data_IF_214634123038
#
_entry.id   IF_214634123038
#
_cell.length_a   1.000
_cell.length_b   1.000
_cell.length_c   1.000
_cell.angle_alpha   90.00
_cell.angle_beta   90.00
_cell.angle_gamma   90.00
#
_symmetry.space_group_name_H-M   'P 1'
#
loop_
_entity.id
_entity.type
_entity.pdbx_description
1 polymer ?
#
# COMPACT_ATOMS: atom_id res chain seq x y z
N UNK A 1 -5.46 33.51 25.19
CA UNK A 1 -4.80 33.36 23.93
C UNK A 1 -3.05 32.97 24.47
N UNK A 2 -2.41 33.96 24.75
CA UNK A 2 -0.87 34.43 25.27
C UNK A 2 -1.18 32.80 26.31
N UNK A 3 -1.81 32.46 27.65
CA UNK A 3 -1.41 31.65 28.57
C UNK A 3 -1.55 30.30 28.01
N UNK A 4 -2.79 29.97 26.53
CA UNK A 4 -2.40 28.81 25.69
C UNK A 4 -1.31 28.71 25.02
N UNK A 5 -0.73 29.29 24.07
CA UNK A 5 0.80 29.45 23.82
C UNK A 5 1.80 29.62 24.46
N UNK A 6 1.66 29.87 25.63
CA UNK A 6 2.72 29.28 27.04
C UNK A 6 2.28 28.06 27.18
N UNK A 7 0.99 27.34 27.71
CA UNK A 7 1.24 25.92 27.66
C UNK A 7 1.47 25.35 26.86
N UNK A 8 1.13 25.79 26.02
CA UNK A 8 1.76 24.65 24.29
C UNK A 8 3.05 24.64 24.43
N UNK A 9 3.58 25.91 24.99
CA UNK A 9 5.01 25.99 24.29
C UNK A 9 5.59 25.41 25.56
N UNK A 10 5.64 25.20 26.89
CA UNK A 10 5.87 24.98 28.11
C UNK A 10 5.66 23.23 27.74
N UNK A 11 4.26 22.75 27.46
CA UNK A 11 4.32 21.20 27.04
C UNK A 11 5.24 21.07 26.19
N UNK A 12 5.66 21.69 24.83
CA UNK A 12 6.26 21.00 23.96
C UNK A 12 7.91 20.76 24.20
N UNK A 13 8.20 22.16 25.43
CA UNK A 13 9.87 22.18 25.40
C UNK A 13 10.31 21.51 27.09
N UNK A 14 9.23 20.74 27.64
CA UNK A 14 9.49 20.73 29.38
C UNK A 14 9.91 19.33 29.41
N UNK A 15 10.08 18.32 28.01
CA UNK A 15 10.81 17.29 27.84
C UNK A 15 11.76 17.32 27.38
N UNK A 16 12.37 18.55 26.86
CA UNK A 16 13.50 18.70 26.28
C UNK A 16 14.46 19.05 26.74
N UNK A 17 14.34 20.70 28.08
CA UNK A 17 14.78 21.54 28.57
C UNK A 17 14.29 22.51 29.55
N UNK A 18 14.19 22.26 30.36
CA UNK A 18 13.97 22.95 31.86
C UNK A 18 13.92 24.01 31.75
N UNK A 19 15.20 24.46 31.49
CA UNK A 19 15.67 25.98 31.63
C UNK A 19 15.13 26.80 30.35
N UNK A 20 15.02 25.99 29.55
CA UNK A 20 14.41 27.14 28.22
C UNK A 20 12.58 27.15 28.44
N UNK A 21 11.86 25.88 29.12
CA UNK A 21 10.02 26.02 30.00
C UNK A 21 10.24 27.30 30.51
N UNK A 22 11.56 27.71 31.52
CA UNK A 22 11.70 28.31 32.82
C UNK A 22 11.27 29.68 32.20
N UNK A 23 12.79 29.66 30.86
CA UNK A 23 12.66 31.10 30.33
C UNK A 23 11.21 31.46 29.66
N UNK A 24 10.23 30.54 29.01
CA UNK A 24 9.25 31.20 28.29
C UNK A 24 8.36 31.53 29.52
N UNK A 25 8.24 30.76 31.12
CA UNK A 25 7.59 31.47 31.77
C UNK A 25 7.69 32.86 32.33
N UNK A 26 9.00 32.74 32.12
CA UNK A 26 9.58 34.30 32.39
C UNK A 26 8.87 35.32 31.55
N UNK A 27 9.34 35.05 30.64
CA UNK A 27 9.01 36.33 29.30
C UNK A 27 7.04 36.52 29.18
N UNK A 28 6.62 35.41 29.67
CA UNK A 28 4.93 35.18 29.12
C UNK A 28 4.86 36.41 30.56
N UNK A 29 4.91 36.29 31.89
CA UNK A 29 4.89 36.87 33.40
C UNK A 29 5.20 38.55 32.60
N UNK A 30 6.54 38.79 32.29
CA UNK A 30 7.13 39.76 32.23
C UNK A 30 6.26 40.97 31.02
N UNK A 31 5.34 39.75 30.00
CA UNK A 31 4.25 40.92 28.80
C UNK A 31 3.24 40.94 29.85
N UNK A 32 2.74 39.96 30.46
CA UNK A 32 1.78 40.40 31.80
C UNK A 32 1.31 41.72 32.52
N UNK A 33 3.10 41.52 32.95
CA UNK A 33 3.19 42.95 33.97
C UNK A 33 3.62 43.90 33.10
N UNK A 34 3.30 44.42 31.52
CA UNK A 34 3.82 45.50 30.70
C UNK A 34 4.90 45.45 30.72
N UNK A 35 5.71 44.95 31.13
CA UNK A 35 7.63 45.05 31.36
C UNK A 35 7.70 44.60 29.72
N UNK A 36 7.37 44.26 28.77
CA UNK A 36 8.19 43.03 27.67
C UNK A 36 7.27 43.53 26.63
N UNK A 37 7.36 44.32 25.52
CA UNK A 37 6.73 44.52 24.18
C UNK A 37 6.33 43.08 23.56
N UNK A 38 5.41 43.48 23.04
CA UNK A 38 4.54 41.81 21.98
C UNK A 38 5.89 41.22 20.87
N UNK A 39 6.74 41.93 20.35
CA UNK A 39 7.79 42.20 19.37
C UNK A 39 9.08 41.35 20.22
N UNK A 40 9.07 41.76 20.92
CA UNK A 40 10.08 41.14 21.88
C UNK A 40 10.07 40.02 22.81
N UNK A 41 9.03 39.90 22.84
CA UNK A 41 8.44 38.44 23.29
C UNK A 41 8.58 37.05 22.08
N UNK A 42 8.27 37.65 20.81
CA UNK A 42 8.25 36.62 19.66
C UNK A 42 9.86 36.54 19.63
N UNK A 43 10.53 38.16 19.36
CA UNK A 43 12.46 37.80 19.18
C UNK A 43 13.06 36.63 19.88
N UNK A 44 12.81 36.84 21.24
CA UNK A 44 13.08 36.02 22.50
C UNK A 44 12.58 34.32 22.24
N UNK A 45 11.66 34.14 22.06
CA UNK A 45 10.80 33.32 21.66
C UNK A 45 11.70 32.59 20.60
N UNK A 46 11.82 33.21 19.38
CA UNK A 46 12.33 33.19 17.81
C UNK A 46 13.40 32.26 18.21
N UNK A 47 14.45 33.09 19.13
CA UNK A 47 16.00 32.37 19.42
C UNK A 47 15.77 30.63 19.84
N UNK A 48 14.80 30.94 21.28
CA UNK A 48 14.61 29.10 21.91
C UNK A 48 13.53 28.24 20.77
N UNK A 49 12.47 28.95 19.78
CA UNK A 49 12.33 27.80 18.72
C UNK A 49 13.45 27.40 17.61
N UNK A 50 14.54 28.05 17.34
CA UNK A 50 14.90 27.73 16.39
C UNK A 50 16.30 26.56 17.39
N UNK A 51 16.41 26.65 18.56
CA UNK A 51 17.18 25.92 19.02
C UNK A 51 16.38 24.52 19.48
N UNK A 52 15.59 24.42 19.78
CA UNK A 52 14.68 22.90 19.65
C UNK A 52 13.82 22.46 18.35
N UNK A 53 13.90 23.54 17.31
CA UNK A 53 12.84 23.42 16.12
C UNK A 53 13.79 22.26 14.99
N UNK A 54 13.55 21.68 14.21
CA UNK A 54 14.04 20.93 13.11
C UNK A 54 14.75 22.61 11.79
N UNK A 55 15.89 22.04 11.72
CA UNK A 55 16.34 23.29 10.74
C UNK A 55 15.86 23.75 9.03
N UNK A 56 14.82 22.88 8.86
CA UNK A 56 14.07 23.00 7.40
C UNK A 56 12.91 24.15 8.18
N UNK A 57 12.72 24.42 9.35
CA UNK A 57 11.84 25.55 10.03
C UNK A 57 12.32 26.98 10.38
N UNK A 58 13.65 26.70 10.10
CA UNK A 58 14.25 28.03 10.36
C UNK A 58 13.52 29.46 9.50
N UNK A 59 13.72 29.22 8.38
CA UNK A 59 12.89 30.13 7.46
C UNK A 59 11.84 30.08 7.23
N UNK A 60 10.54 29.62 8.16
CA UNK A 60 9.48 30.32 8.78
C UNK A 60 9.79 30.76 9.90
N UNK A 61 10.37 31.04 10.53
CA UNK A 61 10.90 31.41 12.12
C UNK A 61 11.31 32.71 11.50
N UNK A 62 12.18 32.75 10.61
CA UNK A 62 12.66 33.98 9.88
C UNK A 62 11.55 35.16 9.52
N UNK A 63 10.58 34.33 8.32
CA UNK A 63 9.46 34.99 7.78
C UNK A 63 8.33 35.75 8.90
N UNK A 64 8.72 34.87 9.49
CA UNK A 64 7.82 35.38 10.83
C UNK A 64 8.26 36.66 11.84
N UNK A 65 9.40 37.10 11.68
CA UNK A 65 10.13 37.68 12.34
C UNK A 65 10.03 39.00 11.67
N UNK A 66 10.43 38.97 9.75
CA UNK A 66 10.13 40.08 9.13
C UNK A 66 8.69 40.52 8.81
N UNK A 67 7.59 39.66 9.45
CA UNK A 67 6.50 40.56 9.48
C UNK A 67 6.27 41.33 10.23
N UNK A 68 5.83 42.66 9.24
CA UNK A 68 5.71 43.93 10.50
C UNK A 68 4.60 43.44 11.33
N UNK A 69 4.86 43.81 12.90
CA UNK A 69 3.83 43.20 13.82
C UNK A 69 2.45 44.29 14.12
N UNK A 70 2.56 45.57 12.76
CA UNK A 70 1.18 46.18 13.24
C UNK A 70 -0.13 45.55 12.29
N UNK A 71 0.29 44.43 11.40
CA UNK A 71 -0.74 43.89 11.30
C UNK A 71 -0.92 42.10 12.03
N UNK A 72 -1.10 42.47 13.31
CA UNK A 72 -1.37 41.58 14.42
C UNK A 72 -1.73 40.28 13.98
N UNK A 73 -2.85 40.33 12.96
CA UNK A 73 -3.58 39.34 12.80
C UNK A 73 -2.73 37.76 11.51
N UNK A 74 -1.69 38.42 11.12
CA UNK A 74 -0.92 38.19 9.80
C UNK A 74 0.21 38.06 10.70
N UNK A 75 0.64 38.09 11.42
CA UNK A 75 1.93 37.80 12.95
C UNK A 75 1.23 36.22 13.16
N UNK A 76 0.28 36.74 14.29
CA UNK A 76 -0.24 35.72 15.02
C UNK A 76 -0.37 34.58 13.87
N UNK A 77 -1.36 34.64 12.98
CA UNK A 77 -1.79 33.27 12.00
C UNK A 77 -0.48 32.60 11.82
N UNK A 78 0.67 33.39 11.24
CA UNK A 78 1.98 32.78 11.10
C UNK A 78 2.81 31.72 11.95
N UNK A 79 3.03 32.33 13.29
CA UNK A 79 2.80 31.64 14.15
C UNK A 79 2.25 30.90 15.08
N UNK A 80 1.34 30.69 14.84
CA UNK A 80 0.06 29.65 15.08
C UNK A 80 0.42 28.48 14.15
N UNK A 81 0.35 28.79 13.08
CA UNK A 81 0.82 27.85 11.76
C UNK A 81 2.31 26.87 12.14
N UNK A 82 3.09 27.74 12.92
CA UNK A 82 4.59 27.36 13.06
C UNK A 82 4.22 26.48 14.60
N UNK A 83 3.58 27.05 15.41
CA UNK A 83 3.27 25.99 16.40
C UNK A 83 2.66 24.35 15.83
N UNK A 84 2.11 24.57 15.38
CA UNK A 84 1.51 23.31 14.41
C UNK A 84 2.54 22.81 14.00
N UNK A 85 2.86 23.07 12.87
CA UNK A 85 4.34 22.35 12.49
C UNK A 85 5.46 22.05 13.15
N UNK A 86 5.63 22.65 14.38
CA UNK A 86 6.28 21.91 15.50
C UNK A 86 5.28 20.92 16.32
N UNK A 87 4.20 20.84 16.46
CA UNK A 87 3.76 19.65 17.20
C UNK A 87 3.61 18.40 16.34
N UNK A 88 3.55 18.55 15.31
CA UNK A 88 3.77 16.94 13.94
C UNK A 88 4.91 16.71 14.04
N UNK A 89 6.15 17.67 13.78
CA UNK A 89 7.79 16.80 14.24
C UNK A 89 7.53 16.74 15.31
N UNK A 90 7.20 17.26 16.37
CA UNK A 90 7.12 16.50 18.07
C UNK A 90 6.49 14.94 17.75
N UNK A 91 5.39 15.05 17.52
CA UNK A 91 4.72 13.58 17.39
C UNK A 91 4.91 12.75 16.41
N UNK A 92 5.65 13.27 15.14
CA UNK A 92 6.74 12.18 14.48
C UNK A 92 8.07 11.41 14.88
N UNK A 93 8.88 12.58 16.16
CA UNK A 93 9.83 11.88 16.68
C UNK A 93 9.18 11.13 17.78
N UNK A 94 8.17 11.50 18.30
CA UNK A 94 7.60 10.63 19.28
C UNK A 94 6.99 8.95 18.81
N UNK A 95 6.44 9.37 17.58
CA UNK A 95 6.01 7.88 16.66
C UNK A 95 7.32 7.45 16.55
N UNK A 96 8.58 7.51 16.03
CA UNK A 96 9.85 7.18 15.90
C UNK A 96 9.71 6.31 17.16
N UNK A 97 10.20 6.75 18.21
CA UNK A 97 10.82 6.92 19.17
C UNK A 97 10.32 5.75 19.75
N UNK A 98 8.84 5.43 19.89
CA UNK A 98 8.04 4.53 20.43
C UNK A 98 7.63 3.30 19.05
N UNK A 99 8.36 3.45 17.80
CA UNK A 99 7.69 2.74 16.80
C UNK A 99 8.48 0.96 17.55
N UNK A 100 8.87 0.91 18.09
CA UNK A 100 9.55 -0.58 18.41
C UNK A 100 8.41 -1.10 19.01
N UNK A 101 7.66 -0.46 20.25
CA UNK A 101 7.26 -0.91 20.64
C UNK A 101 5.48 -1.23 20.17
N UNK A 102 5.57 -0.20 19.51
CA UNK A 102 3.79 -0.53 18.31
C UNK A 102 4.11 -1.61 17.60
N UNK A 103 5.34 -1.80 17.11
CA UNK A 103 5.44 -3.11 16.23
C UNK A 103 5.15 -4.17 16.94
N UNK A 104 5.83 -4.36 18.40
CA UNK A 104 5.27 -5.43 19.12
C UNK A 104 3.94 -5.65 19.49
N UNK A 105 3.15 -4.85 19.58
CA UNK A 105 2.10 -4.70 19.99
C UNK A 105 1.11 -4.44 18.82
N UNK A 106 1.20 -4.77 17.47
CA UNK A 106 0.59 -4.74 16.11
C UNK A 106 -0.24 -5.49 15.90
N UNK A 107 0.28 -6.63 16.04
CA UNK A 107 -1.38 -7.86 16.56
C UNK A 107 -2.12 -7.66 16.97
N UNK A 108 -2.10 -7.30 18.52
CA UNK A 108 -3.35 -7.46 19.53
C UNK A 108 -3.98 -6.36 19.32
N UNK A 109 -3.58 -5.11 18.71
CA UNK A 109 -4.20 -3.70 18.96
C UNK A 109 -5.32 -4.11 17.61
N UNK A 110 -4.92 -4.89 16.08
CA UNK A 110 -5.18 -4.81 14.79
C UNK A 110 -5.82 -6.05 15.43
N UNK A 111 -6.19 -7.20 15.89
CA UNK A 111 -6.78 -7.93 16.65
C UNK A 111 -8.18 -7.32 17.92
N UNK A 112 -8.08 -6.68 18.37
CA UNK A 112 -9.00 -6.30 19.11
C UNK A 112 -9.44 -4.96 18.46
N UNK A 113 -8.84 -4.32 17.51
CA UNK A 113 -9.68 -3.38 16.46
C UNK A 113 -11.06 -4.19 15.74
N UNK A 114 -10.56 -5.32 15.23
CA UNK A 114 -11.80 -5.85 14.17
C UNK A 114 -12.34 -6.52 15.78
N UNK A 115 -12.34 -7.24 16.36
CA UNK A 115 -13.20 -7.82 17.19
C UNK A 115 -14.01 -6.76 18.06
N UNK A 116 -13.44 -5.59 18.17
CA UNK A 116 -14.83 -4.35 18.62
C UNK A 116 -15.64 -4.33 17.47
N UNK A 117 -15.09 -3.89 16.19
CA UNK A 117 -16.29 -3.93 14.90
C UNK A 117 -16.70 -4.85 14.95
N UNK A 118 -16.34 -5.95 15.05
CA UNK A 118 -17.48 -7.19 15.04
C UNK A 118 -18.06 -7.01 16.25
N UNK A 119 -18.23 -6.85 17.17
CA UNK A 119 -19.29 -6.99 18.30
C UNK A 119 -20.30 -5.71 18.33
N UNK A 120 -19.78 -4.81 17.50
CA UNK A 120 -21.33 -3.65 17.24
C UNK A 120 -21.24 -3.82 16.13
N UNK A 121 -21.55 -5.51 15.44
CA UNK A 121 -22.24 -5.88 14.08
C UNK A 121 -22.13 -4.47 13.22
N UNK A 122 -21.04 -3.70 12.68
CA UNK A 122 -20.40 -3.18 12.20
C UNK A 122 -19.39 -4.02 10.99
N UNK A 123 -19.55 -4.80 11.01
CA UNK A 123 -18.66 -6.01 10.16
C UNK A 123 -19.32 -7.26 10.22
N UNK A 124 -19.59 -7.59 8.92
CA UNK A 124 -20.02 -9.21 8.30
C UNK A 124 -18.34 -9.92 8.17
N UNK A 125 -18.93 -11.18 8.75
CA UNK A 125 -17.32 -12.32 7.89
C UNK A 125 -17.50 -13.03 6.77
N UNK A 126 -18.76 -12.91 5.85
CA UNK A 126 -19.25 -13.54 5.18
C UNK A 126 -18.00 -13.36 3.80
N UNK A 127 -17.05 -12.73 3.33
CA UNK A 127 -16.25 -12.35 2.58
C UNK A 127 -14.90 -13.18 2.97
N UNK A 128 -14.75 -12.84 4.62
CA UNK A 128 -13.64 -13.66 4.69
C UNK A 128 -14.10 -15.29 4.63
N UNK A 129 -15.05 -15.94 4.95
CA UNK A 129 -15.63 -17.06 4.76
C UNK A 129 -15.16 -17.80 2.95
N UNK A 130 -15.94 -16.94 2.19
CA UNK A 130 -15.67 -17.13 1.38
C UNK A 130 -14.57 -17.23 0.52
N UNK A 131 -13.58 -16.14 0.98
CA UNK A 131 -12.07 -16.12 0.37
C UNK A 131 -11.38 -17.75 1.04
N UNK A 132 -11.74 -18.28 2.41
CA UNK A 132 -11.43 -19.53 2.71
C UNK A 132 -12.28 -20.45 2.18
N UNK A 133 -13.00 -21.12 1.40
CA UNK A 133 -14.11 -21.80 1.53
C UNK A 133 -13.62 -22.14 -0.14
N UNK A 134 -12.79 -21.24 -1.02
CA UNK A 134 -12.48 -21.67 -2.55
C UNK A 134 -10.65 -22.79 -1.75
N UNK A 135 -10.80 -23.59 -2.41
CA UNK A 135 -9.47 -24.19 -1.67
C UNK A 135 -9.21 -23.80 -2.89
N UNK A 136 -7.81 -23.74 -2.80
CA UNK A 136 -6.82 -23.35 -4.01
C UNK A 136 -5.28 -23.74 -3.95
N UNK A 137 -5.08 -24.08 -2.48
CA UNK A 137 -3.66 -24.33 -1.76
C UNK A 137 -3.57 -25.57 -1.18
N UNK A 138 -2.14 -25.86 -1.17
CA UNK A 138 -1.90 -26.88 -0.02
C UNK A 138 -2.06 -26.38 1.39
N UNK A 139 -2.42 -24.98 1.79
CA UNK A 139 -2.52 -24.53 3.02
C UNK A 139 -3.46 -23.85 3.37
N UNK A 140 -3.62 -23.27 4.50
CA UNK A 140 -4.20 -22.34 4.70
C UNK A 140 -4.55 -21.24 4.02
N UNK A 141 -2.72 -20.70 4.67
CA UNK A 141 -2.06 -19.94 4.20
C UNK A 141 -1.64 -19.49 2.81
N UNK A 142 -1.59 -20.70 2.31
CA UNK A 142 -1.63 -20.52 0.35
C UNK A 142 -2.83 -20.35 0.03
N UNK A 143 -4.09 -21.13 0.41
CA UNK A 143 -5.52 -20.76 -0.13
C UNK A 143 -5.57 -19.16 0.32
N UNK A 144 -5.65 -18.19 1.19
CA UNK A 144 -6.02 -17.28 2.20
C UNK A 144 -5.19 -16.36 0.83
N UNK A 145 -4.06 -16.58 0.51
CA UNK A 145 -2.73 -15.58 -0.43
C UNK A 145 -3.48 -15.43 -1.90
N UNK A 146 -3.40 -16.81 -2.22
CA UNK A 146 -4.35 -17.53 -3.89
C UNK A 146 -5.67 -16.66 -4.08
N UNK A 147 -6.58 -16.81 -2.90
CA UNK A 147 -7.89 -15.70 -3.16
C UNK A 147 -7.83 -14.63 -2.81
N UNK A 148 -6.79 -13.62 -1.94
CA UNK A 148 -6.73 -12.48 -2.39
C UNK A 148 -6.46 -11.83 -2.95
N UNK A 149 -5.47 -12.61 -3.84
CA UNK A 149 -4.74 -11.88 -5.05
C UNK A 149 -5.68 -12.45 -6.30
N UNK A 150 -6.76 -13.22 -6.28
CA UNK A 150 -7.44 -13.45 -7.52
C UNK A 150 -8.81 -12.57 -7.27
N UNK A 151 -9.06 -11.97 -6.16
CA UNK A 151 -9.87 -10.71 -5.79
C UNK A 151 -9.09 -9.37 -6.10
N UNK A 152 -8.12 -9.30 -5.71
CA UNK A 152 -7.34 -8.46 -6.80
C UNK A 152 -7.62 -8.30 -8.20
N UNK A 153 -7.48 -9.20 -8.55
CA UNK A 153 -7.37 -9.76 -10.51
C UNK A 153 -8.25 -9.04 -10.90
N UNK A 154 -9.71 -9.56 -10.22
CA UNK A 154 -11.11 -9.51 -10.35
C UNK A 154 -11.79 -8.21 -10.36
N UNK A 155 -10.87 -7.39 -9.13
CA UNK A 155 -11.46 -6.31 -8.16
C UNK A 155 -12.54 -6.62 -7.80
N UNK A 156 -12.96 -7.67 -7.01
CA UNK A 156 -13.76 -8.27 -6.00
C UNK A 156 -13.65 -7.70 -4.83
N UNK A 157 -14.81 -8.32 -3.82
CA UNK A 157 -14.41 -8.05 -2.52
C UNK A 157 -13.42 -8.88 -1.51
N UNK A 158 -12.76 -7.55 -1.12
CA UNK A 158 -11.73 -8.54 0.00
C UNK A 158 -12.00 -8.85 1.08
N UNK A 159 -11.50 -9.50 1.96
CA UNK A 159 -11.59 -10.01 3.54
C UNK A 159 -11.59 -8.60 4.06
N UNK A 160 -12.75 -9.33 4.96
CA UNK A 160 -12.61 -8.22 6.32
C UNK A 160 -11.98 -7.93 7.46
N UNK A 161 -11.01 -8.96 7.12
CA UNK A 161 -9.87 -9.06 8.06
C UNK A 161 -8.47 -8.01 7.34
N UNK A 162 -8.99 -7.98 6.21
CA UNK A 162 -8.24 -6.45 5.24
C UNK A 162 -8.46 -5.43 5.17
N UNK A 163 -9.08 -5.10 6.32
CA UNK A 163 -9.70 -3.64 6.29
C UNK A 163 -8.59 -2.59 6.37
N UNK A 164 -7.99 -2.48 7.27
CA UNK A 164 -6.99 -1.54 7.77
C UNK A 164 -6.01 -1.58 6.60
N UNK A 165 -5.81 -2.66 5.73
CA UNK A 165 -4.73 -3.05 4.31
C UNK A 165 -5.49 -2.44 2.96
N UNK A 166 -6.54 -1.85 2.80
CA UNK A 166 -7.25 -1.90 1.61
C UNK A 166 -6.81 -0.94 0.87
N UNK A 167 -6.43 0.20 1.66
CA UNK A 167 -5.50 1.19 0.71
C UNK A 167 -4.16 1.14 0.11
N UNK A 168 -3.45 0.13 0.87
CA UNK A 168 -2.15 -0.50 0.22
C UNK A 168 -2.39 -1.88 -0.66
N UNK A 169 -3.32 -2.38 -0.33
CA UNK A 169 -3.98 -3.27 -1.56
C UNK A 169 -4.47 -2.72 -3.00
N UNK A 170 -4.87 -1.47 -2.49
CA UNK A 170 -5.52 -0.65 -3.89
C UNK A 170 -4.23 -0.17 -4.77
N UNK A 171 -3.37 0.31 -3.82
CA UNK A 171 -2.18 0.91 -4.48
C UNK A 171 -0.89 -0.25 -5.10
N UNK A 172 -1.10 -1.26 -4.34
CA UNK A 172 -0.48 -2.55 -5.33
C UNK A 172 -1.16 -2.82 -6.36
N UNK A 173 -2.85 -2.70 -6.18
CA UNK A 173 -3.31 -3.04 -7.78
C UNK A 173 -3.14 -1.72 -8.99
N UNK A 174 -3.20 -1.30 -7.95
CA UNK A 174 -2.92 0.29 -9.16
C UNK A 174 -1.48 0.00 -10.00
N UNK A 175 -0.65 -0.13 -8.97
CA UNK A 175 0.61 -0.46 -9.12
C UNK A 175 0.72 -1.52 -10.70
N UNK A 176 0.12 -2.24 -10.50
CA UNK A 176 -0.29 -3.30 -11.33
C UNK A 176 -0.49 -3.33 -12.94
N UNK A 177 -1.67 -2.09 -12.52
CA UNK A 177 -2.15 -1.55 -13.68
C UNK A 177 -1.63 -0.29 -14.33
N UNK A 178 -0.63 0.01 -14.04
CA UNK A 178 0.51 1.31 -14.36
C UNK A 178 1.59 0.12 -15.36
N UNK A 179 2.07 -0.66 -14.71
CA UNK A 179 3.01 -2.19 -15.16
C UNK A 179 2.60 -2.61 -16.58
N UNK A 180 1.04 -2.74 -16.43
CA UNK A 180 0.20 -3.53 -17.57
C UNK A 180 0.03 -2.48 -18.44
N UNK A 181 0.13 -1.27 -18.67
CA UNK A 181 0.11 0.03 -19.86
C UNK A 181 1.56 0.45 -19.89
N UNK A 182 2.91 -0.07 -19.10
CA UNK A 182 4.42 -0.07 -19.40
C UNK A 182 4.67 -1.23 -20.36
N UNK A 183 4.33 -2.16 -19.98
CA UNK A 183 4.36 -3.51 -20.55
C UNK A 183 3.79 -3.52 -22.10
N UNK A 184 2.37 -2.83 -21.92
CA UNK A 184 1.81 -2.98 -23.60
C UNK A 184 3.02 -1.54 -24.56
N UNK A 185 3.10 -0.51 -23.77
CA UNK A 185 4.01 0.62 -24.70
C UNK A 185 5.09 -0.70 -24.96
N UNK A 186 6.10 -1.05 -24.17
CA UNK A 186 7.30 -1.85 -24.71
C UNK A 186 6.84 -2.79 -25.38
N UNK A 187 6.20 -3.99 -25.45
CA UNK A 187 6.16 -4.46 -26.48
C UNK A 187 5.49 -3.56 -27.88
N UNK A 188 4.60 -2.72 -27.57
CA UNK A 188 4.65 -2.09 -29.47
C UNK A 188 5.59 -1.44 -30.03
N UNK A 189 6.67 -0.91 -29.00
CA UNK A 189 8.20 -0.41 -29.27
C UNK A 189 8.79 -1.99 -29.87
N UNK A 190 8.90 -2.81 -29.30
CA UNK A 190 9.44 -4.18 -29.94
C UNK A 190 8.78 -4.20 -31.13
N UNK A 191 7.35 -4.57 -31.35
CA UNK A 191 6.84 -4.71 -32.62
C UNK A 191 6.85 -4.25 -33.61
N UNK A 192 7.40 -2.66 -33.05
CA UNK A 192 7.28 -2.02 -34.55
C UNK A 192 8.57 -1.91 -34.81
N UNK A 193 9.88 -2.52 -34.21
CA UNK A 193 10.98 -2.46 -34.72
C UNK A 193 10.64 -3.75 -35.50
N UNK A 194 10.40 -4.82 -34.76
CA UNK A 194 10.08 -6.49 -35.41
C UNK A 194 9.66 -6.00 -37.14
N UNK A 195 8.68 -5.18 -37.08
CA UNK A 195 7.78 -4.97 -38.26
C UNK A 195 8.41 -4.68 -39.54
N UNK A 196 9.82 -3.72 -39.42
CA UNK A 196 10.71 -2.72 -40.51
C UNK A 196 11.45 -4.48 -40.97
N UNK A 197 10.91 -5.89 -40.58
CA UNK A 197 11.44 -7.27 -41.62
C UNK A 197 12.89 -6.99 -42.14
N UNK A 198 13.82 -6.57 -41.58
CA UNK A 198 15.07 -6.60 -42.27
C UNK A 198 15.71 -7.82 -41.42
N UNK A 199 16.11 -9.04 -42.07
CA UNK A 199 16.68 -9.89 -41.49
C UNK A 199 17.93 -9.44 -40.57
N UNK A 200 18.95 -8.65 -40.68
CA UNK A 200 19.90 -7.99 -39.82
C UNK A 200 19.81 -6.70 -38.79
N UNK A 201 18.78 -6.36 -38.38
CA UNK A 201 18.26 -5.35 -37.72
C UNK A 201 18.59 -5.83 -36.37
N UNK A 202 19.16 -4.81 -35.01
CA UNK A 202 19.14 -5.16 -33.67
C UNK A 202 18.04 -5.61 -33.09
N UNK A 203 17.58 -6.45 -32.85
CA UNK A 203 16.73 -5.90 -31.40
C UNK A 203 17.09 -5.02 -30.17
N UNK A 204 15.99 -4.99 -29.99
CA UNK A 204 16.21 -4.27 -28.26
C UNK A 204 16.83 -5.53 -27.42
N UNK A 205 17.64 -4.78 -26.68
CA UNK A 205 18.51 -5.28 -25.85
C UNK A 205 17.59 -4.96 -24.42
N UNK A 206 18.09 -5.93 -23.39
CA UNK A 206 17.18 -5.78 -21.89
C UNK A 206 17.54 -4.06 -21.33
N UNK A 207 19.01 -3.46 -21.39
CA UNK A 207 19.08 -2.32 -20.86
C UNK A 207 18.81 -1.38 -21.62
N UNK A 208 18.71 -1.34 -22.93
CA UNK A 208 17.63 0.02 -23.95
C UNK A 208 16.14 -0.61 -23.47
N UNK A 209 15.66 -1.30 -22.93
CA UNK A 209 14.66 -1.54 -23.08
C UNK A 209 13.83 -0.68 -21.60
N UNK A 210 15.08 -1.29 -20.45
CA UNK A 210 15.10 -0.72 -19.27
C UNK A 210 15.30 1.07 -19.43
N UNK A 211 15.99 1.51 -20.17
CA UNK A 211 16.22 3.06 -19.99
C UNK A 211 14.93 3.45 -20.87
N UNK A 212 14.59 3.18 -22.15
CA UNK A 212 12.95 3.24 -22.59
C UNK A 212 11.89 2.98 -21.37
N UNK A 213 12.01 2.17 -20.81
CA UNK A 213 11.07 2.05 -19.71
C UNK A 213 10.84 3.38 -18.85
N UNK A 214 12.08 4.08 -17.94
CA UNK A 214 12.51 4.76 -17.56
C UNK A 214 12.13 5.73 -18.14
N UNK A 215 12.26 6.38 -18.98
CA UNK A 215 11.83 7.29 -19.75
C UNK A 215 10.21 7.79 -20.46
N UNK A 216 9.84 6.32 -20.72
CA UNK A 216 8.33 6.51 -20.48
C UNK A 216 7.85 6.43 -19.43
N UNK A 217 8.05 6.01 -17.81
CA UNK A 217 7.31 5.92 -16.85
C UNK A 217 7.40 8.12 -16.49
N UNK A 218 8.57 8.60 -16.88
CA UNK A 218 8.80 9.69 -17.03
C UNK A 218 7.98 10.75 -17.46
N UNK A 219 7.56 10.46 -19.06
CA UNK A 219 6.89 10.99 -19.98
C UNK A 219 5.39 10.63 -18.87
N UNK A 220 5.04 9.60 -18.74
CA UNK A 220 3.37 9.56 -18.33
C UNK A 220 3.60 10.12 -17.08
N UNK A 221 3.88 10.74 -15.86
CA UNK A 221 3.98 10.66 -14.96
C UNK A 221 4.09 12.58 -14.88
N UNK A 222 4.27 13.15 -16.23
CA UNK A 222 4.58 14.71 -16.39
C UNK A 222 5.15 15.22 -15.82
N UNK A 223 6.45 14.17 -16.03
CA UNK A 223 8.07 15.14 -15.49
C UNK A 223 7.94 14.85 -14.26
N UNK A 224 6.96 14.23 -13.47
CA UNK A 224 7.42 14.31 -11.63
C UNK A 224 8.43 12.71 -11.79
N UNK A 225 9.20 13.28 -10.85
CA UNK A 225 10.48 12.04 -10.48
C UNK A 225 10.07 11.41 -9.56
N UNK A 226 9.68 10.33 -8.79
CA UNK A 226 9.52 10.05 -7.60
C UNK A 226 10.77 10.10 -6.68
N UNK A 227 9.93 10.18 -5.23
CA UNK A 227 11.11 10.74 -4.29
C UNK A 227 10.73 10.03 -2.99
N UNK A 228 12.04 9.49 -2.84
CA UNK A 228 13.38 10.66 -2.89
C UNK A 228 14.82 9.45 -2.82
N UNK A 229 15.33 10.30 -4.35
CA UNK A 229 16.51 9.58 -4.87
C UNK A 229 17.24 11.00 -5.11
N UNK A 230 17.27 12.29 -3.88
CA UNK A 230 18.35 13.44 -4.70
C UNK A 230 19.23 12.76 -3.98
N UNK A 231 20.24 11.47 -4.88
CA UNK A 231 21.76 11.38 -4.68
C UNK A 231 22.20 11.63 -6.33
N UNK A 232 22.62 12.81 -6.82
CA UNK A 232 23.18 13.49 -7.65
C UNK A 232 24.63 12.87 -7.19
N UNK A 233 24.89 11.81 -8.40
CA UNK A 233 26.29 11.76 -8.64
C UNK A 233 26.82 12.44 -10.00
N UNK A 234 27.08 13.54 -9.85
CA UNK A 234 27.82 14.35 -11.18
C UNK A 234 28.98 13.46 -11.59
N UNK A 235 28.45 12.28 -12.48
CA UNK A 235 29.60 12.26 -14.07
C UNK A 235 28.73 12.65 -15.06
N UNK A 236 29.84 12.92 -15.95
CA UNK A 236 28.96 13.58 -17.21
C UNK A 236 28.95 12.59 -17.91
N UNK A 237 27.51 11.38 -17.81
CA UNK A 237 27.37 10.23 -19.12
C UNK A 237 25.98 9.66 -18.34
N UNK A 238 24.88 10.35 -18.79
CA UNK A 238 23.61 10.23 -19.07
C UNK A 238 22.92 10.44 -17.47
N UNK A 239 21.69 10.31 -17.79
CA UNK A 239 20.83 10.24 -16.61
C UNK A 239 20.17 8.24 -16.73
N UNK A 240 20.90 7.63 -15.60
CA UNK A 240 20.75 6.81 -15.54
C UNK A 240 19.72 6.38 -14.50
N UNK A 241 18.57 6.30 -14.84
CA UNK A 241 17.38 6.04 -13.47
C UNK A 241 17.54 4.67 -13.10
N UNK A 242 17.56 3.70 -12.48
CA UNK A 242 17.55 2.77 -12.29
C UNK A 242 15.59 2.56 -11.95
N UNK A 243 14.73 2.19 -12.96
CA UNK A 243 13.69 1.98 -12.83
C UNK A 243 13.08 1.28 -11.37
N UNK A 244 13.68 0.59 -10.82
CA UNK A 244 13.80 -0.09 -9.62
C UNK A 244 13.60 1.33 -8.47
N UNK A 245 14.42 2.11 -8.61
CA UNK A 245 14.12 3.44 -7.80
C UNK A 245 13.15 4.07 -7.35
N UNK A 246 12.37 4.11 -8.83
CA UNK A 246 11.12 5.00 -9.50
C UNK A 246 9.73 4.29 -8.32
N UNK A 247 9.72 3.15 -8.63
CA UNK A 247 8.80 2.37 -8.17
C UNK A 247 8.61 2.22 -6.41
N UNK A 248 9.84 1.76 -5.98
CA UNK A 248 10.45 1.83 -4.95
C UNK A 248 9.90 3.16 -3.64
N UNK A 249 10.11 4.52 -4.40
CA UNK A 249 9.87 5.82 -3.88
C UNK A 249 8.10 6.00 -4.09
N UNK A 250 7.24 5.45 -5.03
CA UNK A 250 6.04 5.57 -4.91
C UNK A 250 4.81 5.19 -3.75
N UNK A 251 5.82 4.79 -2.60
CA UNK A 251 4.63 4.14 -1.83
C UNK A 251 3.56 4.63 -1.43
N UNK A 252 3.51 5.92 -1.29
CA UNK A 252 2.06 6.78 -1.21
C UNK A 252 1.23 7.51 -2.29
N UNK A 253 2.02 7.23 -3.72
CA UNK A 253 0.96 7.57 -4.48
C UNK A 253 0.43 6.45 -5.39
N UNK A 254 -0.98 6.51 -5.02
CA UNK A 254 -2.49 5.64 -5.46
C UNK A 254 -2.28 6.27 -7.11
N UNK A 255 -2.25 7.47 -7.76
CA UNK A 255 -2.85 7.86 -8.98
C UNK A 255 -1.31 8.51 -9.70
N UNK A 256 -0.61 7.40 -10.33
CA UNK A 256 0.38 8.03 -11.28
C UNK A 256 0.04 8.07 -12.76
N UNK A 257 -0.75 7.13 -13.16
CA UNK A 257 -1.46 7.03 -14.52
C UNK A 257 -3.00 7.23 -14.58
N UNK A 258 -3.84 7.81 -13.39
CA UNK A 258 -5.05 8.07 -13.13
C UNK A 258 -5.72 8.90 -14.51
N UNK A 259 -5.37 9.89 -14.80
CA UNK A 259 -5.74 10.81 -15.69
C UNK A 259 -4.59 10.77 -16.75
N UNK A 260 -4.21 10.02 -17.74
CA UNK A 260 -3.56 9.76 -19.12
C UNK A 260 -4.41 10.89 -19.79
N UNK A 261 -3.63 11.99 -19.72
CA UNK A 261 -4.15 13.01 -20.97
C UNK A 261 -3.79 12.35 -22.71
N UNK A 262 -4.11 12.42 -23.72
CA UNK A 262 -4.30 12.47 -24.63
C UNK A 262 -2.79 12.88 -25.48
N UNK A 263 -2.36 14.06 -25.32
CA UNK A 263 -0.66 14.67 -24.97
C UNK A 263 -0.29 13.64 -24.54
N UNK A 264 0.18 13.41 -23.09
CA UNK A 264 1.15 12.12 -22.54
C UNK A 264 0.77 10.93 -23.13
N UNK A 265 0.00 10.84 -23.82
CA UNK A 265 0.13 9.31 -24.44
C UNK A 265 1.05 9.58 -25.78
N UNK A 266 0.24 10.37 -26.70
CA UNK A 266 1.03 11.11 -28.17
C UNK A 266 2.14 11.47 -27.65
N UNK A 267 3.07 11.95 -26.70
CA UNK A 267 4.74 12.23 -26.14
C UNK A 267 5.20 10.80 -26.22
N UNK A 268 3.92 9.49 -25.31
CA UNK A 268 5.02 8.75 -25.12
C UNK A 268 4.92 8.17 -26.68
N UNK A 269 4.03 7.68 -27.35
CA UNK A 269 4.59 6.94 -28.88
C UNK A 269 5.17 7.55 -29.54
N UNK A 270 5.40 9.37 -29.53
CA UNK A 270 6.29 9.82 -30.06
C UNK A 270 7.72 9.36 -29.93
N UNK A 271 7.86 9.06 -28.53
CA UNK A 271 9.33 8.59 -27.63
C UNK A 271 9.92 7.55 -28.21
N UNK A 272 8.82 6.27 -28.51
CA UNK A 272 8.62 5.18 -28.61
C UNK A 272 9.12 5.59 -30.34
N UNK A 273 8.01 6.02 -31.02
CA UNK A 273 8.96 6.36 -32.66
C UNK A 273 10.35 6.59 -32.71
N UNK A 274 10.61 7.86 -32.10
CA UNK A 274 12.14 8.11 -31.83
C UNK A 274 13.05 6.90 -31.95
N UNK A 275 12.89 6.11 -30.26
CA UNK A 275 13.63 5.08 -29.71
C UNK A 275 13.75 4.39 -31.04
N UNK A 276 12.79 3.82 -31.83
CA UNK A 276 13.05 2.93 -32.92
C UNK A 276 13.80 3.32 -34.18
N UNK A 277 13.61 4.41 -34.52
CA UNK A 277 14.49 5.36 -35.67
C UNK A 277 15.57 5.36 -35.44
N UNK A 278 16.33 5.91 -33.87
CA UNK A 278 17.60 5.42 -32.90
C UNK A 278 18.09 4.32 -33.42
N UNK A 279 17.33 3.27 -33.26
CA UNK A 279 17.45 1.78 -33.55
C UNK A 279 18.11 1.34 -34.94
N UNK A 280 17.11 2.12 -35.57
CA UNK A 280 17.29 1.79 -37.74
C UNK A 280 18.51 2.33 -37.64
N UNK A 281 19.08 3.22 -37.07
CA UNK A 281 19.82 4.27 -37.30
C UNK A 281 19.83 5.62 -38.33
N UNK A 282 18.48 6.11 -38.18
CA UNK A 282 18.20 7.17 -38.76
C UNK A 282 18.05 8.57 -37.20
N UNK A 283 19.48 8.91 -37.13
CA UNK A 283 19.66 9.70 -35.94
C UNK A 283 18.70 11.58 -36.43
N UNK A 284 17.92 12.20 -35.66
CA UNK A 284 17.32 13.61 -36.49
C UNK A 284 16.04 13.30 -37.30
N UNK A 285 15.64 12.03 -37.68
CA UNK A 285 14.44 11.67 -38.53
C UNK A 285 13.19 12.33 -37.32
N UNK A 286 12.44 13.10 -38.04
CA UNK A 286 11.26 13.67 -37.41
C UNK A 286 10.04 12.18 -37.24
N UNK A 287 9.13 11.88 -36.87
CA UNK A 287 8.34 10.83 -36.20
C UNK A 287 7.83 10.99 -37.60
N UNK A 288 7.47 9.46 -38.13
CA UNK A 288 6.38 10.07 -39.24
C UNK A 288 5.48 10.28 -38.73
N UNK A 289 4.33 10.67 -39.33
CA UNK A 289 2.85 11.13 -38.73
C UNK A 289 1.86 9.95 -39.15
N UNK A 290 2.43 9.45 -40.09
CA UNK A 290 1.47 8.23 -40.51
C UNK A 290 2.16 6.48 -39.46
N UNK A 291 2.76 6.44 -39.01
CA UNK A 291 3.24 6.01 -37.91
C UNK A 291 2.92 6.21 -37.09
N UNK A 292 2.76 7.46 -36.38
CA UNK A 292 2.56 8.12 -35.31
C UNK A 292 1.04 7.28 -34.74
N UNK A 293 0.43 7.85 -36.18
CA UNK A 293 -1.24 7.48 -36.30
C UNK A 293 -1.54 6.00 -36.00
N UNK A 294 -0.63 4.96 -36.67
CA UNK A 294 -0.66 3.67 -36.72
C UNK A 294 -0.55 3.10 -35.30
N UNK A 295 0.29 3.73 -34.68
CA UNK A 295 0.75 3.58 -33.29
C UNK A 295 -0.03 3.74 -32.43
N UNK A 296 -1.15 5.03 -32.44
CA UNK A 296 -2.14 5.48 -31.57
C UNK A 296 -3.23 4.88 -32.17
N UNK A 297 -3.80 4.31 -33.16
CA UNK A 297 -4.55 3.43 -33.48
C UNK A 297 -4.82 1.57 -32.64
N UNK A 298 -3.52 1.36 -32.94
CA UNK A 298 -2.72 -0.06 -32.16
C UNK A 298 -3.39 0.50 -30.79
N UNK A 299 -2.48 1.06 -30.01
CA UNK A 299 -2.79 2.01 -28.35
C UNK A 299 -4.33 1.59 -27.95
N UNK A 300 -4.87 2.62 -28.77
CA UNK A 300 -6.35 2.45 -28.48
C UNK A 300 -7.11 1.71 -28.37
N UNK A 301 -6.78 0.63 -29.46
CA UNK A 301 -7.55 -0.98 -29.42
C UNK A 301 -7.21 -1.74 -28.36
N UNK A 302 -5.64 -1.95 -28.15
CA UNK A 302 -5.03 -2.96 -27.48
C UNK A 302 -5.47 -2.14 -25.41
N UNK A 303 -5.40 -0.97 -25.20
CA UNK A 303 -4.66 -0.28 -24.03
C UNK A 303 -6.63 -0.49 -23.38
N UNK A 304 -7.79 -0.86 -24.21
CA UNK A 304 -9.14 -1.01 -23.92
C UNK A 304 -9.04 -2.30 -22.72
N UNK A 305 -9.60 -2.32 -21.20
CA UNK A 305 -9.90 -3.49 -20.85
C UNK A 305 -10.49 -4.93 -21.23
N UNK A 306 -10.62 -4.93 -22.56
CA UNK A 306 -11.75 -5.86 -22.72
C UNK A 306 -10.33 -6.87 -23.84
N UNK A 307 -9.43 -6.06 -24.23
CA UNK A 307 -8.49 -6.22 -25.41
C UNK A 307 -7.86 -7.65 -25.20
N UNK A 308 -7.52 -8.74 -25.31
CA UNK A 308 -7.28 -9.85 -25.82
C UNK A 308 -5.41 -9.66 -24.97
N UNK A 309 -5.00 -9.06 -25.91
CA UNK A 309 -3.31 -8.35 -25.32
C UNK A 309 -3.42 -7.82 -24.05
N UNK A 310 -4.43 -7.22 -23.70
CA UNK A 310 -4.42 -6.50 -22.24
C UNK A 310 -4.66 -7.33 -21.32
N UNK A 311 -5.90 -8.45 -21.68
CA UNK A 311 -6.02 -9.24 -20.68
C UNK A 311 -4.54 -10.70 -20.56
N UNK A 312 -4.20 -10.83 -21.48
CA UNK A 312 -2.80 -11.67 -21.53
C UNK A 312 -1.47 -11.24 -20.91
N UNK A 313 -1.55 -9.83 -20.96
CA UNK A 313 -0.07 -9.14 -20.53
C UNK A 313 -0.51 -8.71 -18.83
N UNK A 314 -1.81 -8.63 -18.67
CA UNK A 314 -2.06 -8.54 -17.13
C UNK A 314 -2.29 -10.08 -16.51
N UNK A 315 -2.52 -10.57 -17.04
CA UNK A 315 -2.68 -12.28 -16.63
C UNK A 315 -1.19 -13.08 -16.19
N UNK A 316 -0.38 -12.48 -17.41
CA UNK A 316 0.76 -12.86 -17.00
C UNK A 316 1.43 -12.62 -15.70
N UNK A 317 1.24 -10.99 -15.71
CA UNK A 317 1.83 -10.09 -14.40
C UNK A 317 1.28 -10.54 -13.26
N UNK A 318 -0.01 -11.55 -13.04
CA UNK A 318 -0.81 -11.49 -12.14
C UNK A 318 -0.01 -13.29 -11.58
N UNK A 319 0.31 -13.95 -12.93
CA UNK A 319 0.92 -15.70 -12.82
C UNK A 319 1.93 -15.18 -12.40
N UNK A 320 3.13 -14.28 -12.61
CA UNK A 320 4.17 -14.30 -12.04
C UNK A 320 4.25 -13.55 -10.84
N UNK A 321 3.38 -12.85 -10.17
CA UNK A 321 2.99 -11.98 -8.77
C UNK A 321 2.68 -13.52 -7.67
N UNK A 322 2.43 -14.37 -8.30
CA UNK A 322 1.13 -15.30 -7.50
C UNK A 322 2.55 -16.29 -7.44
N UNK A 323 3.30 -16.56 -8.53
CA UNK A 323 4.43 -17.44 -8.39
C UNK A 323 6.00 -16.85 -7.39
N UNK A 324 6.30 -15.60 -7.42
CA UNK A 324 6.67 -15.03 -6.45
C UNK A 324 6.38 -15.18 -5.10
N UNK A 325 5.42 -15.11 -4.56
CA UNK A 325 4.78 -15.56 -3.41
C UNK A 325 4.60 -16.44 -2.77
N UNK A 326 4.61 -17.32 -3.58
CA UNK A 326 4.36 -18.87 -3.50
C UNK A 326 6.04 -19.25 -3.38
N UNK A 327 6.63 -18.84 -4.05
CA UNK A 327 8.22 -19.54 -4.01
C UNK A 327 8.83 -19.29 -2.96
N UNK A 328 8.55 -18.09 -2.27
CA UNK A 328 9.22 -17.58 -1.31
C UNK A 328 10.80 -16.51 -1.51
N UNK A 329 10.45 -15.88 -2.48
CA UNK A 329 11.33 -15.08 -3.40
C UNK A 329 12.79 -15.62 -3.69
N UNK A 330 13.04 -16.71 -3.55
CA UNK A 330 14.29 -17.57 -3.28
C UNK A 330 14.88 -17.94 -5.09
N UNK A 331 13.73 -17.48 -5.87
CA UNK A 331 14.05 -17.94 -7.44
C UNK A 331 13.49 -16.18 -8.11
N UNK A 332 14.79 -15.45 -8.65
CA UNK A 332 14.67 -14.46 -9.74
C UNK A 332 14.48 -15.25 -10.81
N UNK A 333 13.41 -15.91 -11.31
CA UNK A 333 13.37 -16.67 -12.32
C UNK A 333 14.10 -16.19 -13.02
N UNK A 334 15.07 -16.70 -14.39
CA UNK A 334 16.14 -16.32 -15.14
C UNK A 334 15.83 -15.66 -16.11
N UNK A 335 14.51 -14.97 -16.40
CA UNK A 335 14.04 -14.42 -17.33
C UNK A 335 14.17 -12.65 -16.87
N UNK A 336 15.68 -12.61 -17.00
CA UNK A 336 16.52 -10.85 -17.10
C UNK A 336 15.96 -10.40 -18.20
N UNK A 337 15.13 -11.10 -19.40
CA UNK A 337 14.85 -10.86 -20.54
C UNK A 337 13.26 -9.64 -20.26
N UNK A 338 13.40 -9.59 -19.36
CA UNK A 338 11.27 -8.88 -19.14
C UNK A 338 11.92 -7.35 -18.53
N UNK A 339 11.60 -6.60 -18.39
CA UNK A 339 12.22 -5.34 -18.48
C UNK A 339 11.33 -4.76 -17.20
N UNK A 340 10.11 -5.43 -16.59
CA UNK A 340 9.10 -5.31 -15.43
C UNK A 340 9.22 -5.86 -13.92
N UNK A 341 10.42 -7.15 -14.39
CA UNK A 341 10.25 -8.19 -13.72
C UNK A 341 10.85 -7.67 -11.90
N UNK A 342 12.03 -6.56 -11.71
CA UNK A 342 11.90 -6.21 -10.82
C UNK A 342 11.07 -5.43 -9.89
N UNK A 343 10.06 -4.83 -10.78
CA UNK A 343 9.45 -3.71 -10.08
C UNK A 343 7.89 -5.17 -9.94
N UNK A 344 7.47 -5.90 -10.43
CA UNK A 344 6.98 -7.27 -9.74
C UNK A 344 7.17 -7.87 -8.28
N UNK A 345 8.28 -8.04 -8.82
CA UNK A 345 8.98 -8.32 -7.19
C UNK A 345 9.14 -7.67 -5.94
N UNK A 346 9.36 -6.23 -6.37
CA UNK A 346 9.14 -5.20 -5.53
C UNK A 346 7.64 -5.19 -5.07
N UNK A 347 6.53 -5.68 -5.36
CA UNK A 347 4.97 -5.55 -5.51
C UNK A 347 5.03 -6.62 -4.54
N UNK A 348 5.47 -7.90 -5.27
CA UNK A 348 5.15 -8.88 -4.18
C UNK A 348 5.41 -9.21 -3.49
N UNK A 349 6.96 -8.66 -2.63
CA UNK A 349 7.61 -8.31 -1.07
C UNK A 349 6.46 -7.66 -0.44
N UNK A 350 6.19 -6.57 -0.79
CA UNK A 350 4.97 -5.61 -0.40
C UNK A 350 3.80 -6.68 0.01
N UNK A 351 3.48 -7.18 -0.97
CA UNK A 351 1.50 -7.71 -0.89
C UNK A 351 1.71 -8.87 0.28
N UNK A 352 3.31 -9.88 0.11
CA UNK A 352 3.34 -10.31 1.52
C UNK A 352 3.25 -10.46 2.18
N UNK A 353 4.61 -9.52 2.39
CA UNK A 353 4.21 -8.57 4.17
C UNK A 353 3.56 -8.42 4.64
N UNK A 354 1.91 -7.86 3.61
CA UNK A 354 0.41 -7.27 4.03
C UNK A 354 0.19 -8.69 4.62
N UNK A 355 0.05 -9.19 3.89
CA UNK A 355 -0.79 -10.45 3.84
C UNK A 355 -0.06 -11.75 5.09
N UNK A 356 0.68 -12.04 5.06
CA UNK A 356 1.74 -12.55 6.42
C UNK A 356 1.50 -11.66 7.43
N UNK A 357 1.52 -10.37 7.41
CA UNK A 357 0.92 -10.06 8.93
C UNK A 357 -0.42 -10.49 9.16
N UNK A 358 -1.30 -10.04 8.38
CA UNK A 358 -2.99 -10.26 8.32
C UNK A 358 -2.53 -12.00 8.89
N UNK A 359 -2.36 -12.52 7.97
CA UNK A 359 -2.31 -14.05 8.57
C UNK A 359 -2.03 -14.40 9.71
N UNK A 360 -0.70 -13.85 10.37
CA UNK A 360 -0.54 -14.25 11.69
C UNK A 360 -1.88 -13.33 12.71
N UNK A 361 -1.72 -12.42 12.39
CA UNK A 361 -2.94 -11.74 13.42
C UNK A 361 -4.39 -12.58 13.40
N UNK A 362 -5.02 -12.44 12.23
CA UNK A 362 -6.08 -13.84 12.35
C UNK A 362 -5.68 -15.19 12.41
N UNK A 363 -4.74 -15.36 12.20
CA UNK A 363 -4.09 -17.75 11.98
C UNK A 363 -5.70 -18.11 12.59
N UNK A 364 -5.62 -17.68 14.00
CA UNK A 364 -6.69 -18.43 15.38
C UNK A 364 -8.47 -18.40 14.78
N UNK A 365 -8.55 -17.39 13.87
CA UNK A 365 -9.83 -16.92 13.08
C UNK A 365 -10.06 -17.82 12.30
N UNK A 366 -8.84 -17.83 11.13
CA UNK A 366 -9.15 -18.72 9.87
C UNK A 366 -9.21 -20.34 10.17
N UNK A 367 -8.36 -20.44 10.84
CA UNK A 367 -8.53 -22.54 11.58
C UNK A 367 -9.77 -22.40 12.38
N UNK A 368 -10.80 -21.52 13.10
CA UNK A 368 -11.61 -21.86 13.77
C UNK A 368 -12.55 -21.77 12.41
N UNK A 369 -12.78 -20.83 11.31
CA UNK A 369 -14.11 -20.84 10.21
C UNK A 369 -13.63 -21.84 9.64
N UNK A 370 -12.54 -22.72 9.06
CA UNK A 370 -12.40 -23.81 8.52
C UNK A 370 -12.69 -24.95 9.28
N UNK A 371 -13.01 -24.97 10.64
CA UNK A 371 -12.86 -26.19 11.03
C UNK A 371 -14.73 -26.50 11.81
N UNK A 372 -15.20 -25.15 11.64
CA UNK A 372 -16.87 -24.67 11.59
C UNK A 372 -17.62 -25.23 9.86
N UNK A 373 -16.67 -24.81 9.53
CA UNK A 373 -17.12 -25.44 7.71
C UNK A 373 -17.38 -26.82 7.60
N UNK A 374 -16.31 -27.55 7.77
CA UNK A 374 -15.78 -29.03 7.90
C UNK A 374 -17.20 -29.59 8.94
N UNK A 375 -17.02 -29.27 10.01
CA UNK A 375 -18.40 -29.95 10.82
C UNK A 375 -20.01 -29.44 10.33
N UNK A 376 -19.98 -28.66 9.49
CA UNK A 376 -21.16 -28.51 8.36
C UNK A 376 -21.18 -29.18 7.43
N UNK A 377 -20.43 -29.61 7.08
CA UNK A 377 -20.64 -30.44 5.97
C UNK A 377 -20.20 -31.83 6.47
N UNK A 378 -19.96 -32.67 7.18
CA UNK A 378 -19.91 -33.95 8.39
C UNK A 378 -21.36 -33.55 8.52
N UNK A 379 -21.86 -32.51 9.04
CA UNK A 379 -23.38 -32.84 9.54
C UNK A 379 -24.17 -33.06 8.15
N UNK A 380 -23.89 -32.10 7.35
CA UNK A 380 -24.81 -32.36 5.97
C UNK A 380 -24.64 -33.72 5.59
N UNK A 381 -23.68 -34.44 5.51
CA UNK A 381 -22.99 -35.65 4.86
C UNK A 381 -24.45 -37.03 5.69
N UNK A 382 -23.92 -36.65 7.19
CA UNK A 382 -24.56 -37.58 8.23
C UNK A 382 -26.30 -37.50 7.82
N UNK A 383 -27.07 -36.45 7.39
CA UNK A 383 -28.33 -36.51 7.28
C UNK A 383 -28.36 -36.67 5.70
N UNK A 384 -27.74 -37.16 4.92
CA UNK A 384 -28.02 -38.09 3.56
C UNK A 384 -27.94 -39.29 3.48
N UNK A 385 -27.56 -40.14 4.58
CA UNK A 385 -27.78 -41.51 4.75
C UNK A 385 -28.53 -42.33 6.07
N UNK A 386 -29.35 -41.28 6.45
CA UNK A 386 -30.87 -42.46 7.08
C UNK A 386 -31.63 -41.87 6.28
N UNK A 387 -32.18 -42.32 5.07
CA UNK A 387 -33.88 -42.15 4.40
C UNK A 387 -33.17 -42.99 3.13
N UNK A 388 -32.82 -44.72 3.25
CA UNK A 388 -34.04 -45.21 2.28
C UNK A 388 -33.44 -46.89 3.43
N UNK A 389 -34.81 -46.97 3.54
CA UNK A 389 -35.27 -48.72 3.67
C UNK A 389 -36.74 -48.51 4.67
N UNK A 390 -37.49 -48.26 3.10
CA UNK A 390 -39.32 -48.64 2.96
C UNK A 390 -39.28 -50.52 3.01
N UNK A 391 -40.58 -50.77 3.51
CA UNK A 391 -41.01 -51.81 3.40
C UNK A 391 -40.87 -53.08 3.05
N UNK A 392 -40.63 -54.26 3.83
CA UNK A 392 -40.67 -55.52 3.28
C UNK A 392 -41.87 -56.12 4.75
N UNK A 393 -42.70 -56.61 4.40
CA UNK A 393 -43.94 -57.11 5.04
C UNK A 393 -43.45 -58.34 6.07
N UNK A 394 -43.91 -58.86 7.41
CA UNK A 394 -44.44 -60.01 8.03
C UNK A 394 -44.12 -60.42 9.27
N UNK A 395 -45.02 -60.13 10.11
CA UNK A 395 -45.62 -61.29 11.16
C UNK A 395 -44.78 -60.49 12.69
N UNK A 396 -45.54 -61.13 13.77
CA UNK A 396 -44.97 -61.64 14.44
C UNK A 396 -44.77 -61.52 16.07
N UNK A 397 -46.04 -61.06 16.94
CA UNK A 397 -45.93 -61.47 18.45
C UNK A 397 -45.19 -61.19 19.81
N UNK A 398 -45.79 -60.26 20.53
CA UNK A 398 -46.23 -60.79 21.88
C UNK A 398 -44.81 -60.08 22.83
N UNK A 399 -45.86 -59.05 23.52
CA UNK A 399 -45.59 -59.31 25.03
C UNK A 399 -44.93 -58.52 26.05
N UNK A 400 -45.18 -57.27 26.40
CA UNK A 400 -45.27 -56.67 28.32
C UNK A 400 -43.78 -56.90 28.86
N UNK A 401 -44.11 -55.46 29.74
CA UNK A 401 -43.92 -55.06 30.91
C UNK A 401 -42.24 -55.02 31.32
N UNK A 402 -41.84 -53.88 32.34
CA UNK A 402 -42.57 -53.39 33.10
C UNK A 402 -41.48 -52.52 33.97
N UNK A 403 -41.63 -51.71 34.62
CA UNK A 403 -40.92 -51.29 36.00
C UNK A 403 -39.75 -50.80 36.13
N UNK A 404 -39.57 -49.21 36.69
CA UNK A 404 -38.72 -48.80 37.78
C UNK A 404 -37.53 -48.10 37.57
N UNK A 405 -37.94 -46.93 38.11
CA UNK A 405 -36.84 -45.64 38.62
C UNK A 405 -36.68 -46.29 39.99
N UNK A 406 -35.37 -45.64 41.20
CA UNK A 406 -35.37 -44.28 40.72
C UNK A 406 -33.95 -44.04 41.07
N UNK A 407 -33.54 -42.36 41.26
CA UNK A 407 -32.46 -41.79 42.26
C UNK A 407 -31.51 -41.84 43.10
N UNK A 408 -30.39 -40.76 42.90
CA UNK A 408 -29.98 -40.50 43.76
C UNK A 408 -28.93 -39.36 43.63
N UNK A 409 -28.84 -38.40 43.97
CA UNK A 409 -28.40 -37.22 43.57
C UNK A 409 -26.92 -37.25 45.23
N UNK A 410 -25.84 -36.49 44.96
CA UNK A 410 -25.19 -36.12 46.02
C UNK A 410 -24.07 -35.06 45.51
N UNK A 411 -23.89 -33.53 45.68
CA UNK A 411 -23.32 -32.18 45.83
C UNK A 411 -21.91 -33.14 46.95
N UNK A 412 -21.44 -31.63 46.66
CA UNK A 412 -20.36 -30.90 47.81
C UNK A 412 -18.73 -32.01 47.94
N UNK A 413 -17.57 -31.49 48.15
CA UNK A 413 -17.60 -29.90 48.19
C UNK A 413 -15.90 -29.84 48.45
N UNK A 414 -15.21 -29.25 47.76
CA UNK A 414 -13.97 -28.54 48.39
C UNK A 414 -12.48 -28.63 48.65
N UNK A 415 -11.14 -28.66 47.93
CA UNK A 415 -10.34 -27.67 48.54
C UNK A 415 -9.43 -29.02 48.51
N UNK A 416 -8.06 -27.95 48.64
CA UNK A 416 -6.51 -28.70 48.21
C UNK A 416 -5.78 -29.18 48.54
N UNK A 417 -4.33 -29.22 47.38
CA UNK A 417 -2.93 -28.68 47.73
C UNK A 417 -2.75 -28.08 46.53
#
# INVERSE_FOLDING_TARGET
MIRNIRDILINLLEKSNKADSDRVNELTNELLDDKLTLSQLFKSLSAILKKHCAPIRDSLIDRFLSTSFDNLTQSLELFLTLLEQMKIDILNHQLIAHRQLILQSAIEIEFQYFEMRRQSDELSIENTINCLSISKGNTIRETFFLNVLQQLQSNGQLPETLLLDKSKLDNSHQQIQDLTLISLLLLLARQTLNGFNSSSLKQFTVNELQELKSELFVILNNGKIPSPLFKTQQNNKGLTFKVVDLIQSSSNQSTLFSQLSDKTILMALTHITRAVNKKLGYIDSSPSTELLQRLKDWFDLHYNKQSNVYHLIRKRLYDNLTQQILEGFTTISSNLNEPCVIDILTISKRLSNILDFNYKTFEGLYAKLLNTSITSDIASSHKHKQITKSQAQGEGDNDTDNNKLPFHKNEASIIPT
#
